data_IF_257152914519
#
_entry.id   IF_257152914519
#
_cell.length_a   1.000
_cell.length_b   1.000
_cell.length_c   1.000
_cell.angle_alpha   90.00
_cell.angle_beta   90.00
_cell.angle_gamma   90.00
#
_symmetry.space_group_name_H-M   'P 1'
#
loop_
_entity.id
_entity.type
_entity.pdbx_description
1 polymer ?
#
# COMPACT_ATOMS: atom_id res chain seq x y z
N UNK A 1 -3.32 -13.43 14.59
CA UNK A 1 -3.06 -12.44 15.24
C UNK A 1 -3.40 -11.28 14.77
N UNK A 2 -3.69 -10.33 14.60
CA UNK A 2 -4.00 -9.13 13.87
C UNK A 2 -2.67 -7.72 14.27
N UNK A 3 -1.54 -7.73 13.50
CA UNK A 3 -0.24 -7.44 14.47
C UNK A 3 -0.56 -5.63 13.49
N UNK A 4 -1.15 -5.25 13.24
CA UNK A 4 -1.28 -3.48 12.22
C UNK A 4 -2.12 -2.81 13.40
N UNK A 5 -3.20 -4.03 14.01
CA UNK A 5 -3.84 -2.86 15.27
C UNK A 5 -3.03 -2.53 15.93
N UNK A 6 -2.18 -2.53 16.38
CA UNK A 6 -0.52 -2.48 17.40
C UNK A 6 0.24 -1.73 17.18
N UNK A 7 0.84 -1.45 15.90
CA UNK A 7 1.51 -0.50 15.22
C UNK A 7 2.03 0.52 15.99
N UNK A 8 1.35 1.31 16.03
CA UNK A 8 1.86 2.88 16.75
C UNK A 8 2.32 2.11 18.13
N UNK A 9 2.07 1.38 18.99
CA UNK A 9 1.75 1.05 20.44
C UNK A 9 3.38 0.62 20.20
N UNK A 10 3.71 -0.53 19.38
CA UNK A 10 5.10 -1.10 19.27
C UNK A 10 6.24 -0.12 18.75
N UNK A 11 6.05 0.92 17.77
CA UNK A 11 7.05 1.66 17.53
C UNK A 11 7.07 2.73 19.19
N UNK A 12 6.36 2.76 19.68
CA UNK A 12 6.31 3.60 21.06
C UNK A 12 7.09 2.45 22.10
N UNK A 13 6.69 1.60 21.71
CA UNK A 13 7.92 0.52 22.52
C UNK A 13 8.97 0.35 22.45
N UNK A 14 9.58 0.65 21.34
CA UNK A 14 11.01 0.45 20.45
C UNK A 14 11.51 1.59 20.65
N UNK A 15 10.69 3.01 20.92
CA UNK A 15 11.26 4.07 21.02
C UNK A 15 11.67 4.26 23.01
N UNK A 16 10.86 3.60 23.64
CA UNK A 16 11.37 3.55 24.75
C UNK A 16 12.37 2.47 25.19
N UNK A 17 12.54 1.27 24.47
CA UNK A 17 13.51 0.58 24.41
C UNK A 17 14.60 1.05 24.42
N UNK A 18 15.19 2.09 23.07
CA UNK A 18 15.96 2.56 22.25
C UNK A 18 16.74 3.38 23.53
N UNK A 19 16.13 4.45 24.11
CA UNK A 19 16.04 5.23 25.74
C UNK A 19 16.68 4.58 26.43
N UNK A 20 16.13 3.56 26.99
CA UNK A 20 16.91 2.12 27.68
C UNK A 20 17.78 1.77 27.66
N UNK A 21 18.36 1.55 26.76
CA UNK A 21 19.51 1.29 25.75
C UNK A 21 20.62 2.37 25.92
N UNK A 22 20.30 3.38 25.37
CA UNK A 22 21.22 4.52 25.03
C UNK A 22 21.69 5.03 26.74
N UNK A 23 20.79 5.12 27.79
CA UNK A 23 21.47 5.24 29.08
C UNK A 23 21.86 4.18 29.95
N UNK A 24 21.48 3.36 29.36
CA UNK A 24 22.54 1.86 29.82
C UNK A 24 23.72 1.87 29.26
N UNK A 25 24.15 1.79 28.13
CA UNK A 25 25.41 1.71 27.09
C UNK A 25 26.04 2.65 26.55
N UNK A 26 25.14 4.11 26.76
CA UNK A 26 26.12 5.52 26.37
C UNK A 26 25.69 6.53 27.14
N UNK A 27 24.98 6.31 28.06
CA UNK A 27 25.11 7.37 29.50
C UNK A 27 25.68 8.57 29.22
N UNK A 28 27.00 8.91 28.71
CA UNK A 28 28.20 9.41 28.93
C UNK A 28 28.08 10.92 28.19
N UNK A 29 27.25 10.36 26.69
CA UNK A 29 26.87 11.21 25.94
C UNK A 29 25.55 12.03 26.33
N UNK A 30 24.77 11.54 27.68
CA UNK A 30 23.56 12.16 27.73
C UNK A 30 23.78 13.32 28.17
N UNK A 31 22.77 14.76 28.24
CA UNK A 31 22.67 15.49 29.42
C UNK A 31 22.53 15.16 30.97
N UNK A 32 22.78 15.54 31.84
CA UNK A 32 22.42 15.55 33.80
C UNK A 32 20.97 14.45 33.44
N UNK A 33 20.00 14.78 33.52
CA UNK A 33 18.86 13.87 33.54
C UNK A 33 19.26 12.62 32.91
N UNK A 34 19.93 12.05 31.40
CA UNK A 34 20.14 10.90 30.73
C UNK A 34 19.21 11.76 29.36
N UNK A 35 19.00 10.11 28.47
CA UNK A 35 18.19 10.51 27.26
C UNK A 35 16.84 10.34 27.60
N UNK A 36 16.25 11.02 27.39
CA UNK A 36 14.22 11.39 27.82
C UNK A 36 13.55 11.81 26.51
N UNK A 37 12.98 11.69 26.85
CA UNK A 37 11.59 12.28 25.79
C UNK A 37 11.80 14.06 26.16
N UNK A 38 12.21 14.28 26.70
CA UNK A 38 12.47 15.66 27.17
C UNK A 38 13.76 16.32 26.62
N UNK A 39 14.73 15.32 26.39
CA UNK A 39 16.05 15.75 26.17
C UNK A 39 16.80 15.19 24.83
N UNK A 40 15.81 14.37 24.35
CA UNK A 40 16.07 13.40 22.77
C UNK A 40 14.91 13.62 22.05
N UNK A 41 15.21 14.65 20.91
CA UNK A 41 14.71 14.57 19.61
C UNK A 41 14.20 13.14 18.98
N UNK A 42 13.38 12.88 18.75
CA UNK A 42 12.73 11.59 18.59
C UNK A 42 11.82 11.86 17.36
N UNK A 43 12.31 11.58 15.46
CA UNK A 43 11.37 11.33 14.33
C UNK A 43 11.32 10.17 13.83
N UNK A 44 9.76 10.17 14.20
CA UNK A 44 9.08 8.49 13.98
C UNK A 44 9.10 8.70 12.44
N UNK A 45 10.25 7.78 11.70
CA UNK A 45 9.62 7.42 10.34
C UNK A 45 9.79 5.88 9.96
N UNK A 46 9.02 6.01 8.49
CA UNK A 46 9.29 4.58 7.69
C UNK A 46 8.49 4.89 6.33
N UNK A 47 8.76 3.31 5.70
CA UNK A 47 8.16 3.51 4.29
C UNK A 47 6.80 2.20 4.18
N UNK A 48 6.06 2.64 3.42
CA UNK A 48 4.60 1.52 2.93
C UNK A 48 3.91 1.31 4.42
N UNK A 49 4.05 0.15 4.53
CA UNK A 49 3.91 -0.39 6.27
C UNK A 49 4.49 0.65 7.39
N UNK A 50 5.95 0.31 7.19
CA UNK A 50 6.63 1.02 8.15
C UNK A 50 6.27 2.88 8.16
N UNK A 51 5.73 3.61 7.09
CA UNK A 51 5.12 4.75 6.81
C UNK A 51 3.70 5.13 7.74
N UNK A 52 2.63 3.81 7.80
CA UNK A 52 1.55 3.67 8.55
C UNK A 52 1.79 3.21 9.91
N UNK A 53 3.08 2.57 10.31
CA UNK A 53 3.13 2.35 11.58
C UNK A 53 4.03 3.65 12.52
N UNK A 54 4.56 4.39 11.45
CA UNK A 54 4.99 5.80 12.20
C UNK A 54 3.97 7.20 12.37
N UNK A 55 3.20 6.86 10.95
CA UNK A 55 1.90 7.84 11.62
C UNK A 55 1.14 7.37 12.86
N UNK A 56 0.65 5.89 13.14
CA UNK A 56 0.18 5.31 14.05
C UNK A 56 0.93 5.77 15.45
N UNK A 57 2.05 5.59 14.99
CA UNK A 57 3.04 6.23 16.11
C UNK A 57 2.76 7.75 17.06
N UNK A 58 2.51 8.61 15.90
CA UNK A 58 2.53 9.71 16.02
C UNK A 58 0.85 10.01 16.87
N UNK A 59 -0.32 9.60 16.43
CA UNK A 59 -1.46 8.96 16.81
C UNK A 59 -1.42 9.10 18.16
N UNK A 60 -1.11 7.80 18.43
CA UNK A 60 -1.09 6.80 19.68
C UNK A 60 -0.27 7.47 20.71
N UNK A 61 0.43 8.40 20.74
CA UNK A 61 1.48 9.18 21.43
C UNK A 61 0.87 10.10 22.09
N UNK A 62 0.77 10.01 23.45
CA UNK A 62 -0.33 11.12 23.93
C UNK A 62 1.27 11.30 25.49
N UNK A 63 2.07 10.26 25.37
CA UNK A 63 3.36 10.91 26.18
C UNK A 63 4.56 11.73 26.04
N UNK A 64 4.76 12.32 24.59
CA UNK A 64 5.57 13.02 23.75
C UNK A 64 6.81 12.14 24.03
N UNK A 65 6.89 11.22 22.59
CA UNK A 65 7.81 10.28 23.00
C UNK A 65 8.16 10.60 21.40
N UNK A 66 7.32 10.98 20.39
CA UNK A 66 7.36 11.55 19.01
C UNK A 66 7.55 13.13 19.01
N UNK A 67 8.08 13.48 18.40
CA UNK A 67 8.47 14.80 17.86
C UNK A 67 7.91 15.30 17.09
N UNK A 68 8.52 14.36 15.94
CA UNK A 68 7.45 14.88 14.34
C UNK A 68 7.54 12.81 13.62
N UNK A 69 6.56 13.22 12.62
CA UNK A 69 6.57 11.99 11.83
C UNK A 69 7.07 12.30 10.40
N UNK A 70 7.51 11.52 9.62
CA UNK A 70 7.93 11.60 7.91
C UNK A 70 7.53 10.32 7.49
N UNK A 71 6.49 9.97 6.49
CA UNK A 71 6.64 8.57 6.35
C UNK A 71 6.15 8.51 4.73
N UNK A 72 7.27 7.77 3.93
CA UNK A 72 6.69 7.71 2.47
C UNK A 72 5.36 6.59 2.34
N UNK A 73 4.86 6.88 1.14
CA UNK A 73 3.89 6.09 0.98
C UNK A 73 2.85 5.15 2.02
N UNK A 74 2.21 5.51 3.08
CA UNK A 74 2.09 4.97 4.18
C UNK A 74 0.94 4.25 3.84
N UNK A 75 0.73 3.08 4.57
CA UNK A 75 -0.51 2.52 4.50
C UNK A 75 -1.26 2.54 5.90
N UNK A 76 -2.29 2.92 4.85
CA UNK A 76 -3.42 3.94 6.16
C UNK A 76 -4.41 3.44 6.02
N UNK A 77 -5.41 2.07 6.96
CA UNK A 77 -6.96 1.92 7.14
C UNK A 77 -7.35 3.22 7.78
N UNK A 78 -8.33 4.08 7.33
CA UNK A 78 -8.84 5.42 7.43
C UNK A 78 -10.29 4.94 8.62
N UNK A 79 -10.12 6.02 9.51
CA UNK A 79 -11.93 5.99 10.38
C UNK A 79 -12.68 6.70 9.30
N UNK A 80 -13.66 6.54 9.83
CA UNK A 80 -15.01 6.96 8.88
C UNK A 80 -14.90 8.59 8.11
N UNK A 81 -15.04 8.79 7.03
CA UNK A 81 -14.45 9.81 6.45
C UNK A 81 -15.35 11.18 7.14
N UNK A 82 -16.65 10.73 7.34
CA UNK A 82 -17.64 11.57 8.12
C UNK A 82 -17.98 13.25 6.70
N UNK A 83 -17.97 13.18 5.58
CA UNK A 83 -17.88 14.50 5.28
C UNK A 83 -16.09 15.01 4.79
N UNK A 84 -15.34 14.35 4.88
CA UNK A 84 -13.84 14.12 4.44
C UNK A 84 -14.30 13.80 2.86
N UNK A 85 -13.64 14.82 1.79
CA UNK A 85 -13.79 14.55 0.24
C UNK A 85 -12.46 14.60 -0.61
N UNK A 86 -12.47 13.95 -1.34
CA UNK A 86 -11.34 13.75 -2.40
C UNK A 86 -11.59 14.26 -3.50
N UNK A 87 -10.74 15.11 -3.95
CA UNK A 87 -10.82 15.89 -5.73
C UNK A 87 -10.15 16.20 -6.37
N UNK A 88 -9.35 15.62 -7.50
CA UNK A 88 -8.27 15.53 -8.39
C UNK A 88 -9.01 16.39 -9.68
N UNK A 89 -8.23 17.62 -9.90
CA UNK A 89 -8.76 17.25 -11.56
C UNK A 89 -10.36 18.36 -11.70
N UNK A 90 -10.42 18.67 -10.33
CA UNK A 90 -12.44 19.25 -10.33
C UNK A 90 -13.10 17.82 -10.21
N UNK A 91 -12.49 16.49 -10.72
CA UNK A 91 -13.74 15.35 -10.49
C UNK A 91 -13.52 14.70 -8.95
N UNK A 92 -14.52 14.29 -8.43
CA UNK A 92 -14.71 13.75 -7.26
C UNK A 92 -13.92 12.70 -7.22
N UNK A 93 -13.25 11.56 -6.50
CA UNK A 93 -12.92 10.62 -6.08
C UNK A 93 -13.70 9.69 -5.04
N UNK A 94 -14.73 8.80 -5.61
CA UNK A 94 -15.78 8.18 -4.91
C UNK A 94 -15.48 6.98 -3.70
N UNK A 95 -14.03 6.54 -4.62
CA UNK A 95 -13.68 5.45 -3.90
C UNK A 95 -12.75 5.61 -2.61
N UNK A 96 -12.44 7.27 -2.29
CA UNK A 96 -11.33 7.49 -1.40
C UNK A 96 -11.75 6.99 0.06
N UNK A 97 -10.60 7.23 0.52
CA UNK A 97 -10.29 6.02 2.11
C UNK A 97 -10.98 4.80 2.15
N UNK A 98 -11.12 4.08 0.47
CA UNK A 98 -11.43 2.68 1.10
C UNK A 98 -10.27 2.14 0.97
N UNK A 99 -10.49 0.66 2.61
CA UNK A 99 -9.59 0.08 2.82
C UNK A 99 -8.40 -0.63 2.37
N UNK A 100 -7.19 -1.09 2.79
CA UNK A 100 -6.34 -1.76 1.69
C UNK A 100 -6.60 -2.94 1.22
N UNK A 101 -7.00 -3.34 2.22
CA UNK A 101 -7.97 -5.29 1.80
C UNK A 101 -8.37 -5.17 0.72
N UNK A 102 -9.41 -4.20 0.71
CA UNK A 102 -10.74 -3.92 -0.46
C UNK A 102 -9.79 -3.45 -1.87
N UNK A 103 -9.25 -2.44 -1.50
CA UNK A 103 -7.76 -2.14 -3.24
C UNK A 103 -8.07 -3.43 -3.61
N UNK A 104 -6.52 -4.04 -2.60
CA UNK A 104 -5.90 -5.33 -3.12
C UNK A 104 -6.55 -6.70 -3.96
N UNK A 105 -7.66 -6.97 -2.67
CA UNK A 105 -8.05 -7.59 -2.79
C UNK A 105 -9.35 -7.71 -4.69
N UNK A 106 -9.95 -6.44 -5.17
CA UNK A 106 -9.74 -5.92 -6.62
C UNK A 106 -8.74 -6.18 -7.62
N UNK A 107 -7.67 -5.74 -6.78
CA UNK A 107 -6.47 -5.22 -7.75
C UNK A 107 -5.97 -7.11 -8.21
N UNK A 108 -5.75 -7.83 -7.27
CA UNK A 108 -5.57 -9.10 -7.34
C UNK A 108 -6.48 -9.80 -8.47
N UNK A 109 -7.94 -10.01 -8.52
CA UNK A 109 -8.96 -10.20 -9.12
C UNK A 109 -8.30 -9.45 -10.79
N UNK A 110 -8.42 -8.07 -11.03
CA UNK A 110 -8.46 -7.19 -11.99
C UNK A 110 -6.99 -6.95 -12.89
N UNK A 111 -6.11 -7.45 -12.11
CA UNK A 111 -4.82 -7.12 -12.81
C UNK A 111 -4.68 -8.17 -14.06
N UNK A 112 -4.48 -9.10 -14.09
CA UNK A 112 -4.00 -10.14 -14.83
C UNK A 112 -4.86 -9.83 -16.12
N UNK A 113 -6.29 -9.42 -16.17
CA UNK A 113 -6.98 -9.14 -17.21
C UNK A 113 -6.24 -7.81 -17.87
N UNK A 114 -6.38 -6.35 -16.56
CA UNK A 114 -5.78 -5.48 -17.37
C UNK A 114 -4.74 -5.07 -17.75
N UNK A 115 -3.79 -5.99 -17.08
CA UNK A 115 -2.38 -5.63 -17.52
C UNK A 115 -2.36 -6.71 -19.54
N UNK A 116 -3.28 -6.98 -20.11
CA UNK A 116 -3.55 -7.28 -21.26
C UNK A 116 -3.30 -5.84 -22.01
N UNK A 117 -4.18 -4.84 -21.39
CA UNK A 117 -3.65 -3.68 -21.92
C UNK A 117 -2.01 -2.82 -22.26
N UNK A 118 -0.86 -3.21 -21.35
CA UNK A 118 0.31 -2.65 -21.58
C UNK A 118 1.24 -3.92 -22.17
N UNK A 119 0.87 -4.01 -23.39
CA UNK A 119 1.97 -5.30 -23.59
C UNK A 119 3.40 -4.91 -23.55
N UNK A 120 3.94 -3.54 -23.69
CA UNK A 120 5.12 -3.30 -23.15
C UNK A 120 5.85 -3.17 -21.96
N UNK A 121 4.30 -3.16 -21.01
CA UNK A 121 5.03 -3.18 -19.13
C UNK A 121 6.45 -4.45 -19.00
N UNK A 122 6.98 -3.99 -17.90
CA UNK A 122 7.48 -4.75 -17.62
C UNK A 122 7.86 -6.00 -16.91
N UNK A 123 7.86 -7.45 -17.18
CA UNK A 123 6.94 -8.67 -16.82
C UNK A 123 6.28 -8.78 -17.85
N UNK A 124 5.64 -8.39 -18.81
CA UNK A 124 4.43 -8.37 -19.66
C UNK A 124 4.41 -10.01 -20.42
N UNK A 125 6.24 -10.48 -20.68
CA UNK A 125 6.87 -11.28 -21.35
C UNK A 125 6.77 -12.88 -20.85
N UNK A 126 6.21 -12.55 -19.49
CA UNK A 126 6.11 -14.28 -18.58
C UNK A 126 4.49 -14.14 -18.19
N UNK A 127 3.99 -13.28 -18.75
CA UNK A 127 2.61 -13.22 -18.23
C UNK A 127 1.56 -14.39 -18.97
N UNK A 128 0.89 -15.38 -18.68
CA UNK A 128 0.25 -16.35 -19.08
C UNK A 128 -0.94 -15.26 -19.66
N UNK A 129 -0.90 -15.31 -20.82
CA UNK A 129 -1.96 -14.27 -21.98
C UNK A 129 -3.30 -15.04 -21.61
N UNK A 130 -3.00 -16.61 -22.07
CA UNK A 130 -4.15 -17.21 -21.97
C UNK A 130 -5.01 -16.73 -20.88
N UNK A 131 -4.63 -17.49 -19.80
CA UNK A 131 -5.37 -17.51 -18.50
C UNK A 131 -5.87 -15.67 -18.40
N UNK A 132 -4.95 -14.78 -18.32
CA UNK A 132 -5.35 -13.73 -18.02
C UNK A 132 -6.54 -13.22 -18.99
N UNK A 133 -6.61 -13.89 -20.48
CA UNK A 133 -8.29 -13.34 -20.97
C UNK A 133 -9.21 -14.51 -20.49
N UNK A 134 -9.28 -15.58 -20.29
CA UNK A 134 -10.02 -16.37 -19.42
C UNK A 134 -10.42 -15.74 -18.19
N UNK A 135 -9.19 -15.02 -17.40
CA UNK A 135 -9.66 -14.15 -15.75
C UNK A 135 -10.57 -12.83 -16.33
N UNK A 136 -10.43 -12.45 -17.95
CA UNK A 136 -11.20 -11.07 -18.02
C UNK A 136 -12.70 -11.77 -18.16
N UNK A 137 -12.68 -12.95 -18.66
CA UNK A 137 -14.22 -13.29 -18.56
C UNK A 137 -14.95 -13.85 -17.82
N UNK A 138 -14.45 -14.54 -16.76
CA UNK A 138 -14.40 -14.85 -15.50
C UNK A 138 -14.84 -13.90 -14.80
N UNK A 139 -14.28 -12.82 -14.68
CA UNK A 139 -15.17 -11.55 -14.20
C UNK A 139 -16.20 -10.48 -14.46
N UNK A 140 -16.77 -11.34 -15.91
CA UNK A 140 -18.00 -10.56 -15.81
C UNK A 140 -19.28 -10.96 -15.66
N UNK A 141 -19.83 -9.97 -14.90
CA UNK A 141 -20.93 -10.37 -13.73
C UNK A 141 -21.82 -9.11 -13.25
N UNK A 142 -22.63 -9.80 -12.13
CA UNK A 142 -23.60 -8.65 -11.82
C UNK A 142 -22.66 -7.89 -10.97
N UNK A 143 -21.70 -7.88 -10.21
CA UNK A 143 -21.02 -6.89 -9.40
C UNK A 143 -20.46 -5.73 -10.03
N UNK A 144 -21.00 -4.50 -10.23
CA UNK A 144 -20.39 -3.20 -10.52
C UNK A 144 -19.46 -3.16 -10.19
N UNK A 145 -18.35 -3.60 -9.48
CA UNK A 145 -16.90 -3.20 -8.79
C UNK A 145 -16.03 -3.95 -9.56
N UNK A 146 -16.41 -4.89 -10.67
CA UNK A 146 -15.79 -5.86 -11.72
C UNK A 146 -16.40 -5.53 -12.67
N UNK A 147 -16.38 -6.02 -13.70
CA UNK A 147 -16.75 -6.18 -14.99
C UNK A 147 -18.66 -6.15 -15.35
N UNK A 148 -19.15 -5.41 -15.33
CA UNK A 148 -20.63 -5.46 -16.05
C UNK A 148 -21.17 -5.88 -16.93
N UNK A 149 -22.06 -7.08 -17.20
CA UNK A 149 -22.45 -8.19 -18.33
C UNK A 149 -22.31 -7.40 -19.40
N UNK A 150 -23.22 -6.39 -19.36
CA UNK A 150 -23.80 -5.36 -19.93
C UNK A 150 -22.71 -4.22 -20.93
N UNK A 151 -21.94 -4.50 -20.55
CA UNK A 151 -20.32 -3.12 -20.94
C UNK A 151 -19.36 -4.35 -21.36
N UNK A 152 -19.30 -5.34 -21.10
CA UNK A 152 -18.28 -6.74 -21.45
C UNK A 152 -19.64 -6.75 -22.95
N UNK A 153 -20.74 -7.13 -23.09
CA UNK A 153 -21.52 -7.50 -24.27
C UNK A 153 -21.35 -6.74 -25.21
N UNK A 154 -21.25 -5.33 -25.20
CA UNK A 154 -20.70 -4.04 -26.24
C UNK A 154 -19.78 -4.11 -26.20
N UNK A 155 -18.29 -4.07 -25.53
CA UNK A 155 -17.36 -3.92 -26.16
C UNK A 155 -16.53 -5.55 -26.55
N UNK A 156 -17.44 -6.55 -25.98
CA UNK A 156 -16.57 -8.11 -26.46
C UNK A 156 -15.17 -8.58 -26.06
N UNK A 157 -15.16 -9.62 -26.87
CA UNK A 157 -13.95 -10.14 -25.82
C UNK A 157 -12.75 -9.51 -25.79
N UNK A 158 -12.17 -8.66 -26.83
CA UNK A 158 -11.17 -7.80 -26.90
C UNK A 158 -11.34 -6.69 -26.09
N UNK A 159 -12.27 -6.08 -25.61
CA UNK A 159 -12.54 -4.90 -24.84
C UNK A 159 -12.25 -5.23 -22.96
N UNK A 160 -12.27 -6.16 -23.21
CA UNK A 160 -12.80 -6.69 -21.81
C UNK A 160 -11.31 -6.29 -20.51
N UNK A 161 -9.91 -6.28 -20.92
CA UNK A 161 -9.41 -5.80 -20.59
C UNK A 161 -9.00 -4.63 -20.30
N UNK A 162 -9.65 -3.52 -21.50
CA UNK A 162 -9.47 -2.23 -20.97
C UNK A 162 -10.71 -2.07 -19.85
N UNK A 163 -11.92 -2.75 -19.86
CA UNK A 163 -13.11 -2.89 -18.70
C UNK A 163 -12.44 -2.73 -17.64
N UNK A 164 -11.88 -3.56 -17.26
CA UNK A 164 -10.97 -3.83 -16.25
C UNK A 164 -9.84 -3.55 -15.69
N UNK A 165 -9.43 -2.25 -16.72
CA UNK A 165 -8.38 -1.27 -16.22
C UNK A 165 -9.59 -0.04 -15.67
N UNK A 166 -10.61 0.15 -16.45
CA UNK A 166 -11.42 1.47 -15.85
C UNK A 166 -11.93 0.83 -14.94
N UNK A 167 -12.42 -0.73 -14.61
CA UNK A 167 -12.74 -1.09 -12.73
C UNK A 167 -11.76 -0.56 -12.01
N UNK A 168 -10.19 -0.88 -12.29
CA UNK A 168 -9.40 -0.30 -10.96
C UNK A 168 -9.40 1.68 -11.06
N UNK A 169 -9.74 2.16 -12.04
CA UNK A 169 -9.77 3.46 -12.08
C UNK A 169 -11.02 3.97 -11.05
N UNK A 170 -12.09 3.02 -11.40
CA UNK A 170 -13.55 3.45 -10.33
C UNK A 170 -13.02 3.26 -9.29
N UNK A 171 -12.25 2.32 -8.64
CA UNK A 171 -12.16 1.70 -7.25
C UNK A 171 -11.07 2.87 -6.60
N UNK A 172 -10.58 3.78 -7.62
CA UNK A 172 -9.34 4.86 -7.17
C UNK A 172 -7.77 5.16 -7.48
N UNK A 173 -8.09 3.82 -8.27
CA UNK A 173 -6.69 3.77 -8.82
C UNK A 173 -6.36 5.19 -10.02
N UNK A 174 -5.05 5.70 -10.55
CA UNK A 174 -4.70 6.39 -10.80
C UNK A 174 -4.79 5.93 -12.53
N UNK A 175 -5.24 6.58 -13.15
CA UNK A 175 -5.42 5.86 -14.84
C UNK A 175 -3.93 5.58 -15.39
N UNK A 176 -2.97 6.33 -14.80
CA UNK A 176 -1.58 6.19 -15.78
C UNK A 176 -1.00 4.70 -15.28
N UNK A 177 -1.49 4.26 -14.22
CA UNK A 177 -0.72 3.72 -12.94
C UNK A 177 -0.89 1.88 -14.25
N UNK A 178 -1.71 2.26 -15.30
CA UNK A 178 -1.87 0.83 -16.12
C UNK A 178 -0.50 -0.24 -16.43
N UNK A 179 0.50 1.01 -16.57
CA UNK A 179 1.99 0.34 -16.71
C UNK A 179 2.51 -0.73 -15.84
N UNK A 180 1.82 -0.57 -14.43
CA UNK A 180 2.59 -1.19 -13.32
C UNK A 180 1.37 -2.43 -13.01
N UNK A 181 0.24 -2.77 -13.53
CA UNK A 181 -0.42 -4.19 -13.44
C UNK A 181 0.17 -5.10 -13.51
N UNK A 182 1.38 -5.43 -14.20
CA UNK A 182 1.38 -6.89 -14.35
C UNK A 182 2.66 -7.08 -13.69
N UNK A 183 3.56 -6.06 -12.84
CA UNK A 183 4.97 -6.21 -11.78
C UNK A 183 4.34 -5.77 -10.85
N UNK A 184 3.04 -5.57 -10.66
CA UNK A 184 2.10 -5.21 -9.02
C UNK A 184 1.26 -6.16 -8.99
N UNK A 185 0.96 -6.95 -9.71
CA UNK A 185 -0.01 -8.32 -9.46
C UNK A 185 0.52 -8.92 -8.22
N UNK A 186 -0.43 -9.27 -6.90
CA UNK A 186 0.30 -9.76 -5.87
C UNK A 186 -0.62 -10.26 -5.27
N UNK A 187 -1.16 -11.80 -5.68
CA UNK A 187 -2.38 -12.21 -4.21
C UNK A 187 -1.54 -12.36 -3.29
N UNK A 188 -0.81 -12.52 -2.39
CA UNK A 188 -0.19 -13.08 -1.27
C UNK A 188 -0.50 -12.16 -0.24
N UNK A 189 -0.65 -10.68 -0.89
CA UNK A 189 -0.88 -9.21 -0.03
C UNK A 189 -2.26 -9.40 0.53
N UNK A 190 -3.49 -8.93 -0.37
CA UNK A 190 -4.72 -9.46 0.00
C UNK A 190 -5.13 -10.40 0.91
N UNK A 191 -4.75 -12.21 0.53
CA UNK A 191 -5.06 -13.31 1.14
C UNK A 191 -3.97 -13.17 2.73
N UNK A 192 -2.71 -12.67 2.87
CA UNK A 192 -2.35 -12.02 4.14
C UNK A 192 -2.89 -11.06 5.01
N UNK A 193 -3.49 -10.18 4.62
CA UNK A 193 -4.53 -8.98 5.20
C UNK A 193 -6.09 -9.70 5.56
N UNK A 194 -6.03 -10.65 4.71
CA UNK A 194 -7.80 -11.26 5.24
C UNK A 194 -7.44 -12.17 6.12
N UNK A 195 -6.22 -13.01 6.36
CA UNK A 195 -5.82 -13.89 7.49
C UNK A 195 -5.35 -13.50 8.59
N UNK A 196 -4.78 -12.10 8.69
CA UNK A 196 -4.07 -11.11 9.60
C UNK A 196 -5.73 -10.61 10.74
N UNK A 197 -6.35 -9.50 9.88
CA UNK A 197 -7.25 -9.51 9.78
C UNK A 197 -8.35 -9.54 10.68
N UNK A 198 -8.85 -11.03 10.00
CA UNK A 198 -9.63 -12.15 10.19
C UNK A 198 -8.88 -12.90 11.67
N UNK A 199 -7.87 -13.10 11.65
CA UNK A 199 -7.47 -13.84 12.72
C UNK A 199 -6.93 -15.18 12.99
N UNK A 200 -7.19 -15.38 11.74
CA UNK A 200 -7.03 -16.91 10.95
C UNK A 200 -5.97 -17.85 11.41
N UNK A 201 -6.26 -18.68 12.20
CA UNK A 201 -4.98 -19.74 12.83
C UNK A 201 -4.39 -19.92 11.15
N UNK A 202 -3.18 -20.27 10.78
CA UNK A 202 -2.02 -21.14 9.38
C UNK A 202 -3.19 -22.38 9.21
N UNK A 203 -3.71 -23.05 10.27
CA UNK A 203 -4.41 -24.33 10.11
C UNK A 203 -6.09 -23.92 9.21
N UNK A 204 -6.86 -22.80 9.12
CA UNK A 204 -7.70 -22.58 8.66
C UNK A 204 -8.01 -22.42 7.36
N UNK A 205 -6.84 -22.48 6.38
CA UNK A 205 -5.84 -22.79 5.34
C UNK A 205 -7.65 -21.27 4.69
N UNK A 206 -7.36 -20.28 5.12
CA UNK A 206 -8.52 -19.07 5.09
C UNK A 206 -8.32 -19.19 3.41
N UNK A 207 -9.71 -19.33 2.22
CA UNK A 207 -9.92 -18.96 1.34
C UNK A 207 -9.06 -19.86 0.18
N UNK A 208 -8.70 -21.27 0.86
CA UNK A 208 -7.69 -22.03 0.66
C UNK A 208 -6.35 -21.29 0.06
N UNK A 209 -5.80 -20.72 0.86
CA UNK A 209 -4.63 -20.10 0.79
C UNK A 209 -3.53 -20.99 1.77
N UNK A 210 -2.23 -20.87 1.97
CA UNK A 210 -1.39 -21.38 3.22
C UNK A 210 0.00 -20.75 2.65
N UNK A 211 1.13 -21.13 3.53
CA UNK A 211 2.55 -20.82 3.14
C UNK A 211 3.33 -22.18 3.71
N UNK A 212 4.25 -22.61 2.72
CA UNK A 212 5.13 -23.80 2.69
C UNK A 212 6.07 -23.44 2.24
N UNK A 213 7.06 -24.02 2.30
CA UNK A 213 8.52 -23.92 1.63
C UNK A 213 8.26 -25.25 0.25
N UNK A 214 8.55 -25.36 -1.01
CA UNK A 214 8.22 -26.07 -1.42
C UNK A 214 9.29 -26.24 -2.62
N UNK A 215 9.03 -28.22 -3.12
CA UNK A 215 10.22 -28.32 -3.79
C UNK A 215 10.02 -27.81 -4.92
N UNK A 216 11.14 -28.08 -6.13
CA UNK A 216 11.14 -27.83 -7.37
C UNK A 216 9.54 -28.17 -8.62
N UNK A 217 8.80 -29.33 -8.04
CA UNK A 217 7.72 -29.13 -8.63
C UNK A 217 6.77 -28.03 -8.35
N UNK A 218 6.89 -27.34 -7.05
CA UNK A 218 6.19 -26.69 -6.25
C UNK A 218 5.58 -27.20 -5.27
N UNK A 219 5.30 -28.59 -4.96
CA UNK A 219 4.48 -29.06 -4.33
C UNK A 219 4.94 -29.03 -2.65
N UNK A 220 4.39 -28.68 -1.15
CA UNK A 220 4.84 -28.56 -0.17
C UNK A 220 6.01 -29.14 0.44
N UNK A 221 6.72 -28.83 1.08
CA UNK A 221 7.74 -29.55 1.57
C UNK A 221 8.23 -29.39 3.10
N UNK A 222 9.30 -30.07 3.77
CA UNK A 222 9.00 -29.80 5.14
C UNK A 222 10.50 -28.41 4.85
N UNK A 223 10.50 -27.21 6.21
CA UNK A 223 11.50 -26.62 6.15
C UNK A 223 13.05 -27.10 6.48
N UNK A 224 14.14 -26.92 5.77
CA UNK A 224 15.08 -27.24 6.63
C UNK A 224 15.43 -26.15 7.81
N UNK A 225 16.17 -26.52 8.90
CA UNK A 225 16.82 -26.00 10.43
C UNK A 225 17.26 -24.60 9.61
N UNK A 226 18.66 -24.60 8.53
CA UNK A 226 19.35 -23.49 8.02
C UNK A 226 18.33 -22.66 7.26
N UNK A 227 17.31 -22.78 6.46
CA UNK A 227 16.27 -21.72 6.01
C UNK A 227 15.83 -21.09 7.07
N UNK A 228 14.93 -21.72 8.47
CA UNK A 228 14.24 -21.23 8.77
C UNK A 228 15.45 -20.58 10.19
N UNK A 229 16.47 -20.76 10.24
CA UNK A 229 17.73 -20.33 10.78
C UNK A 229 17.89 -18.50 10.38
N UNK A 230 17.88 -18.79 9.07
CA UNK A 230 18.71 -17.57 8.33
C UNK A 230 17.66 -16.48 8.25
N UNK A 231 15.66 -17.11 7.78
CA UNK A 231 14.72 -16.36 8.23
C UNK A 231 14.39 -15.89 9.80
N UNK A 232 14.66 -16.61 10.45
CA UNK A 232 14.91 -15.86 11.89
C UNK A 232 15.80 -13.87 12.07
N UNK A 233 16.89 -13.77 11.16
CA UNK A 233 17.68 -13.41 11.11
C UNK A 233 17.30 -12.11 9.74
N UNK A 234 16.89 -12.61 9.43
CA UNK A 234 16.78 -11.54 7.66
C UNK A 234 14.96 -11.51 7.17
N UNK A 235 14.32 -12.12 7.91
CA UNK A 235 12.64 -11.74 7.67
C UNK A 235 12.80 -10.58 7.60
N UNK A 236 11.88 -10.18 6.38
CA UNK A 236 11.12 -8.51 7.03
C UNK A 236 9.90 -8.82 7.91
N UNK A 237 9.82 -9.74 7.89
CA UNK A 237 8.44 -9.80 8.88
C UNK A 237 7.11 -10.11 7.88
N UNK A 238 6.64 -10.36 6.72
CA UNK A 238 6.07 -10.44 5.33
C UNK A 238 5.64 -11.83 5.33
N UNK A 239 4.98 -12.76 5.88
CA UNK A 239 4.92 -13.95 5.09
C UNK A 239 4.85 -13.82 3.74
N UNK A 240 5.28 -15.29 3.76
CA UNK A 240 6.28 -16.03 4.06
C UNK A 240 7.51 -15.64 3.92
N UNK A 241 8.33 -15.94 4.72
CA UNK A 241 9.61 -15.77 4.98
C UNK A 241 10.31 -17.00 6.06
N UNK A 242 10.98 -18.07 5.13
CA UNK A 242 10.66 -18.71 3.68
C UNK A 242 9.52 -18.90 3.08
N UNK A 243 9.37 -19.65 2.29
CA UNK A 243 8.64 -19.94 1.71
C UNK A 243 8.09 -19.50 0.34
N UNK A 244 6.86 -19.65 0.00
CA UNK A 244 5.92 -19.10 -0.95
C UNK A 244 4.35 -19.39 -0.80
N UNK A 245 3.25 -18.78 -1.42
CA UNK A 245 1.83 -18.97 -1.07
C UNK A 245 1.48 -19.95 -1.88
N UNK A 246 0.65 -20.87 -0.80
CA UNK A 246 0.05 -21.77 -1.51
C UNK A 246 -1.51 -21.95 -1.71
N UNK A 247 -1.57 -22.27 -3.22
CA UNK A 247 -3.00 -22.98 -3.00
C UNK A 247 -3.19 -24.30 -2.39
N UNK A 248 -4.01 -24.66 -1.37
CA UNK A 248 -4.48 -25.90 -1.05
C UNK A 248 -5.48 -26.24 -1.68
N UNK A 249 -5.90 -25.88 -2.68
CA UNK A 249 -7.08 -26.32 -3.55
C UNK A 249 -7.35 -26.90 -4.50
N UNK A 250 -5.62 -26.65 -5.15
CA UNK A 250 -5.64 -26.87 -6.25
C UNK A 250 -5.89 -28.51 -7.20
N UNK A 251 -6.15 -28.82 -8.02
CA UNK A 251 -6.44 -30.05 -8.45
C UNK A 251 -5.34 -30.82 -8.40
N UNK A 252 -4.79 -32.00 -7.47
CA UNK A 252 -3.93 -32.10 -7.57
C UNK A 252 -3.43 -32.27 -5.90
N UNK A 253 -3.62 -31.79 -5.59
CA UNK A 253 -3.27 -31.25 -4.05
C UNK A 253 -2.50 -29.73 -3.94
N UNK A 254 -2.30 -29.57 -2.67
CA UNK A 254 -1.46 -28.28 -2.36
C UNK A 254 -0.36 -28.01 -3.54
N UNK A 255 -0.04 -26.73 -3.47
CA UNK A 255 1.20 -26.67 -5.03
C UNK A 255 1.33 -25.22 -4.61
N UNK A 256 2.65 -24.23 -5.08
CA UNK A 256 2.67 -22.81 -4.87
C UNK A 256 1.96 -22.65 -5.52
N UNK A 257 0.89 -21.15 -5.36
CA UNK A 257 -0.21 -20.47 -5.95
C UNK A 257 0.23 -20.22 -7.49
N UNK A 258 1.26 -19.80 -7.83
CA UNK A 258 1.82 -19.30 -9.11
C UNK A 258 1.87 -20.18 -10.49
N UNK A 259 1.83 -21.68 -9.27
CA UNK A 259 2.11 -22.94 -10.42
C UNK A 259 0.49 -23.46 -10.04
N UNK A 260 -0.23 -23.58 -9.81
CA UNK A 260 -1.64 -23.88 -9.39
C UNK A 260 -2.30 -23.84 -10.53
N UNK A 261 -3.92 -25.00 -10.65
CA UNK A 261 -4.52 -24.98 -11.85
C UNK A 261 -6.22 -24.77 -11.30
N UNK A 262 -6.64 -24.33 -11.94
CA UNK A 262 -8.78 -24.26 -11.94
C UNK A 262 -9.36 -25.01 -12.09
N UNK A 263 -10.11 -25.39 -11.65
CA UNK A 263 -10.97 -27.18 -11.41
C UNK A 263 -11.52 -27.48 -12.94
N UNK A 264 -10.88 -26.83 -14.10
CA UNK A 264 -10.57 -27.03 -15.66
C UNK A 264 -9.19 -27.89 -16.11
N UNK A 265 -8.01 -27.63 -15.03
CA UNK A 265 -7.25 -28.33 -15.54
C UNK A 265 -6.24 -27.39 -15.95
N UNK A 266 -6.18 -26.20 -15.87
CA UNK A 266 -5.76 -25.05 -16.72
C UNK A 266 -5.35 -24.04 -15.41
N UNK A 267 -4.61 -22.80 -15.57
CA UNK A 267 -3.61 -22.26 -14.82
C UNK A 267 -4.75 -20.58 -15.23
N UNK A 268 -5.58 -20.37 -14.08
CA UNK A 268 -6.11 -19.08 -13.97
C UNK A 268 -6.14 -18.03 -12.96
N UNK A 269 -4.64 -18.34 -12.09
CA UNK A 269 -4.40 -17.12 -11.36
C UNK A 269 -4.90 -17.06 -9.80
N UNK A 270 -5.55 -18.77 -9.53
CA UNK A 270 -5.95 -19.45 -8.56
C UNK A 270 -7.60 -18.38 -8.11
N UNK A 271 -8.21 -18.31 -9.62
CA UNK A 271 -9.44 -17.48 -9.31
C UNK A 271 -10.42 -17.60 -8.17
N UNK A 272 -10.62 -19.02 -7.54
CA UNK A 272 -11.35 -19.16 -6.89
C UNK A 272 -10.62 -18.73 -5.41
N UNK A 273 -9.31 -18.99 -4.80
CA UNK A 273 -9.19 -18.08 -3.57
C UNK A 273 -8.85 -16.78 -4.06
N UNK A 274 -8.32 -16.04 -4.89
CA UNK A 274 -8.78 -14.52 -4.48
C UNK A 274 -10.13 -14.46 -4.98
N UNK A 275 -11.07 -14.38 -5.27
CA UNK A 275 -12.43 -14.53 -5.52
C UNK A 275 -12.96 -14.43 -4.00
N UNK A 276 -12.67 -15.50 -3.23
CA UNK A 276 -13.27 -15.87 -1.92
C UNK A 276 -12.49 -14.63 -0.99
N UNK A 277 -11.41 -14.23 -1.39
CA UNK A 277 -10.48 -12.57 -0.50
C UNK A 277 -11.42 -11.74 -0.43
N UNK A 278 -11.46 -11.33 -1.93
CA UNK A 278 -12.61 -10.43 -2.78
C UNK A 278 -14.24 -10.79 -2.03
N UNK A 279 -14.94 -11.68 -1.77
CA UNK A 279 -15.75 -11.53 -0.81
C UNK A 279 -16.22 -11.20 0.51
N UNK A 280 -14.77 -12.03 0.83
CA UNK A 280 -14.34 -11.42 2.59
C UNK A 280 -14.50 -9.91 2.78
N UNK A 281 -13.90 -9.33 1.75
CA UNK A 281 -13.40 -7.63 1.88
C UNK A 281 -14.88 -7.15 1.31
N UNK A 282 -15.58 -7.91 0.52
CA UNK A 282 -16.76 -7.04 0.18
C UNK A 282 -18.15 -8.17 0.33
N UNK A 283 -18.25 -8.44 1.88
CA UNK A 283 -19.56 -9.31 1.99
C UNK A 283 -20.66 -9.00 1.33
N UNK A 284 -21.33 -9.98 0.40
CA UNK A 284 -22.87 -9.80 0.23
C UNK A 284 -23.80 -10.21 1.20
N UNK A 285 -24.74 -9.69 1.20
CA UNK A 285 -26.66 -10.41 1.62
C UNK A 285 -26.36 -11.78 0.95
N UNK A 286 -26.81 -13.14 1.60
CA UNK A 286 -27.07 -14.38 1.44
C UNK A 286 -26.04 -15.13 1.32
N UNK A 287 -24.80 -14.89 2.14
CA UNK A 287 -23.46 -15.46 1.37
C UNK A 287 -23.36 -16.96 2.52
N UNK A 288 -22.59 -17.72 2.26
CA UNK A 288 -22.71 -19.02 2.95
C UNK A 288 -22.88 -19.23 4.65
N UNK A 289 -23.05 -18.91 5.81
CA UNK A 289 -22.70 -18.82 6.95
C UNK A 289 -21.46 -19.01 7.73
N UNK A 290 -20.32 -19.83 7.02
CA UNK A 290 -18.70 -19.89 7.05
C UNK A 290 -18.33 -18.55 6.40
N UNK A 291 -18.40 -17.58 5.29
CA UNK A 291 -17.87 -17.06 4.86
C UNK A 291 -18.56 -15.24 5.73
N UNK A 292 -19.80 -15.68 5.96
CA UNK A 292 -20.16 -14.52 6.77
C UNK A 292 -19.42 -14.56 8.21
N UNK A 293 -19.44 -15.80 8.26
CA UNK A 293 -18.61 -15.72 9.52
C UNK A 293 -17.23 -15.01 9.35
N UNK A 294 -16.72 -15.73 8.69
CA UNK A 294 -14.73 -14.82 8.34
C UNK A 294 -14.92 -13.10 7.67
N UNK A 295 -15.70 -12.84 7.22
CA UNK A 295 -16.19 -11.42 6.70
C UNK A 295 -16.43 -10.85 7.79
N UNK A 296 -16.98 -11.35 8.98
CA UNK A 296 -17.24 -10.38 10.03
C UNK A 296 -16.15 -10.02 10.99
N UNK A 297 -15.34 -11.26 11.42
CA UNK A 297 -13.75 -11.21 11.77
C UNK A 297 -13.50 -10.21 11.02
N UNK A 298 -12.96 -10.70 9.98
CA UNK A 298 -11.64 -9.81 8.90
C UNK A 298 -12.41 -8.06 9.37
N UNK A 299 -13.44 -7.96 9.02
CA UNK A 299 -14.28 -6.33 9.26
C UNK A 299 -13.56 -5.63 10.50
N UNK A 300 -13.95 -6.82 11.81
CA UNK A 300 -13.38 -6.50 13.35
C UNK A 300 -12.50 -6.04 13.30
N UNK A 301 -11.42 -6.84 12.70
CA UNK A 301 -9.89 -6.75 12.65
C UNK A 301 -9.37 -5.20 11.93
N UNK A 302 -9.98 -5.09 10.84
CA UNK A 302 -10.11 -3.73 10.09
C UNK A 302 -10.38 -2.80 10.84
N UNK A 303 -11.07 -2.97 11.85
CA UNK A 303 -11.91 -1.45 12.59
C UNK A 303 -10.75 -1.43 13.59
N UNK A 304 -10.15 -2.54 13.84
CA UNK A 304 -9.09 -1.95 15.17
C UNK A 304 -7.59 -1.54 14.39
N UNK A 305 -7.62 -1.23 13.47
CA UNK A 305 -6.76 -0.32 12.26
C UNK A 305 -6.97 0.88 12.10
N UNK A 306 -8.03 1.64 12.49
CA UNK A 306 -7.89 2.81 12.10
C UNK A 306 -7.45 3.45 12.57
N UNK A 307 -7.80 4.98 11.97
CA UNK A 307 -6.51 6.16 11.93
C UNK A 307 -7.20 6.91 11.75
N UNK A 308 -7.58 8.57 12.49
CA UNK A 308 -8.62 9.30 12.98
C UNK A 308 -7.65 10.61 12.22
N UNK A 309 -6.91 10.68 12.12
CA UNK A 309 -5.64 11.94 11.73
C UNK A 309 -5.56 12.52 12.73
N UNK A 310 -5.70 12.58 13.97
CA UNK A 310 -5.22 13.24 15.17
C UNK A 310 -3.66 12.78 15.85
N UNK A 311 -3.58 13.89 15.11
CA UNK A 311 -0.95 13.71 15.10
C UNK A 311 -1.20 14.70 16.63
N UNK A 312 -2.08 14.98 17.45
CA UNK A 312 -1.62 16.14 18.87
C UNK A 312 -0.79 17.55 18.44
N UNK A 313 -0.45 17.86 17.23
CA UNK A 313 0.08 18.81 16.94
C UNK A 313 1.46 18.72 16.39
N UNK A 314 1.89 17.34 16.21
CA UNK A 314 3.13 17.33 15.71
C UNK A 314 3.19 17.42 14.11
N UNK A 315 4.31 17.57 14.08
CA UNK A 315 4.51 17.93 12.84
C UNK A 315 5.07 16.88 12.17
N UNK A 316 4.09 16.78 10.64
CA UNK A 316 4.08 15.33 10.20
C UNK A 316 4.28 15.97 8.37
N UNK A 317 5.51 15.11 7.86
CA UNK A 317 5.52 15.17 6.51
C UNK A 317 5.24 13.92 5.85
N UNK A 318 4.26 13.46 4.44
CA UNK A 318 3.98 12.66 3.95
C UNK A 318 4.22 12.69 2.67
N UNK A 319 5.19 11.62 2.07
CA UNK A 319 5.52 11.49 0.24
C UNK A 319 5.19 10.59 -0.19
N UNK A 320 3.94 11.07 -1.22
CA UNK A 320 3.85 9.72 -1.86
C UNK A 320 3.58 9.61 -3.16
N UNK A 321 4.08 8.72 -3.86
CA UNK A 321 4.38 8.63 -5.80
C UNK A 321 2.76 8.25 -6.35
N UNK A 322 2.08 9.61 -6.96
CA UNK A 322 0.77 9.43 -7.54
C UNK A 322 0.39 7.78 -7.96
N UNK A 323 1.37 7.55 -8.80
CA UNK A 323 1.46 6.11 -9.42
C UNK A 323 0.97 4.95 -8.83
N UNK A 324 1.28 4.90 -7.14
CA UNK A 324 1.15 3.67 -6.15
C UNK A 324 0.06 3.05 -6.86
N UNK A 325 -0.06 1.81 -7.34
CA UNK A 325 -0.93 0.48 -7.27
C UNK A 325 -0.81 -0.77 -5.96
N UNK A 326 0.30 -0.48 -5.25
CA UNK A 326 0.35 -1.39 -3.84
C UNK A 326 -0.48 -0.65 -3.09
N UNK A 327 -0.30 0.50 -2.76
CA UNK A 327 -0.86 1.61 -1.40
C UNK A 327 -1.44 2.51 -2.26
N UNK A 328 -2.64 2.75 -3.28
CA UNK A 328 -3.18 3.88 -3.78
C UNK A 328 -3.16 5.09 -3.21
N UNK A 329 -2.91 6.22 -3.49
CA UNK A 329 -2.88 7.59 -2.88
C UNK A 329 -4.29 7.84 -2.44
N UNK A 330 -5.55 7.16 -2.93
CA UNK A 330 -6.95 7.50 -2.83
C UNK A 330 -6.92 6.39 -1.60
N UNK A 331 -6.33 5.72 -1.11
CA UNK A 331 -6.44 4.60 -0.08
C UNK A 331 -6.16 5.49 1.33
N UNK A 332 -5.04 6.48 0.81
CA UNK A 332 -3.86 6.87 2.47
C UNK A 332 -3.97 8.03 2.34
N UNK A 333 -2.99 8.68 1.96
CA UNK A 333 -2.48 10.00 1.79
C UNK A 333 -3.42 11.20 1.91
N UNK A 334 -4.37 11.11 0.66
CA UNK A 334 -5.16 12.49 -0.12
C UNK A 334 -6.40 12.49 0.95
N UNK A 335 -7.33 11.07 1.45
CA UNK A 335 -8.40 11.18 2.53
C UNK A 335 -7.65 11.54 3.93
N UNK A 336 -6.61 10.64 4.28
CA UNK A 336 -5.42 11.10 5.62
C UNK A 336 -5.25 13.01 5.75
N UNK A 337 -4.70 13.37 4.74
CA UNK A 337 -4.90 14.71 4.25
C UNK A 337 -6.32 15.79 5.12
N UNK A 338 -7.17 15.09 4.55
CA UNK A 338 -8.27 15.54 4.86
C UNK A 338 -8.85 15.42 6.15
N UNK A 339 -8.72 13.96 7.01
CA UNK A 339 -8.74 14.04 8.37
C UNK A 339 -8.06 14.59 9.45
N UNK A 340 -6.66 15.11 9.06
CA UNK A 340 -6.12 15.43 9.98
C UNK A 340 -6.47 16.71 9.98
N UNK A 341 -6.81 17.73 8.81
CA UNK A 341 -7.39 18.98 8.51
C UNK A 341 -8.38 19.08 9.73
N UNK A 342 -9.16 18.45 10.09
CA UNK A 342 -10.11 18.61 10.80
C UNK A 342 -9.75 18.32 12.39
N UNK A 343 -8.79 17.66 12.63
CA UNK A 343 -8.27 17.26 13.96
C UNK A 343 -7.72 18.43 14.65
N UNK A 344 -7.99 19.67 13.62
CA UNK A 344 -7.48 20.99 14.32
C UNK A 344 -6.34 21.98 15.02
N UNK A 345 -5.49 21.17 14.44
CA UNK A 345 -4.19 21.50 15.17
C UNK A 345 -3.46 22.50 13.97
N UNK A 346 -4.49 23.34 13.33
CA UNK A 346 -4.03 24.99 12.59
C UNK A 346 -3.21 24.04 11.18
N UNK A 347 -3.03 25.00 10.40
CA UNK A 347 -2.13 24.90 9.25
C UNK A 347 -1.23 24.95 9.36
N UNK A 348 -0.39 24.34 8.54
CA UNK A 348 1.53 23.99 8.36
C UNK A 348 1.62 22.87 9.45
N UNK A 349 0.90 21.69 10.17
CA UNK A 349 1.19 20.65 10.66
C UNK A 349 1.30 19.65 10.21
N UNK A 350 0.19 19.37 9.43
CA UNK A 350 0.83 18.24 8.46
C UNK A 350 0.85 18.70 6.66
N UNK A 351 1.61 18.29 6.23
CA UNK A 351 2.32 18.67 4.82
C UNK A 351 2.41 17.35 4.08
N UNK A 352 1.50 17.08 2.81
CA UNK A 352 1.86 15.91 1.57
C UNK A 352 2.00 16.22 0.13
N UNK A 353 3.43 15.69 -0.31
CA UNK A 353 3.93 15.56 -1.01
C UNK A 353 3.49 14.82 -2.23
N UNK A 354 2.62 14.69 -2.75
CA UNK A 354 2.24 13.82 -4.41
C UNK A 354 3.32 14.18 -5.02
N UNK A 355 4.10 12.80 -5.53
CA UNK A 355 4.98 12.81 -6.59
C UNK A 355 4.21 12.37 -8.04
N UNK A 356 4.61 12.99 -8.75
CA UNK A 356 4.17 12.66 -10.16
C UNK A 356 5.40 12.16 -10.70
N UNK A 357 5.02 10.77 -11.59
CA UNK A 357 5.62 9.63 -11.98
C UNK A 357 6.92 8.76 -11.12
N UNK A 358 6.25 8.68 -9.77
CA UNK A 358 6.89 7.88 -8.90
C UNK A 358 5.44 6.70 -8.12
N UNK A 359 5.99 5.49 -8.21
CA UNK A 359 5.16 4.48 -7.91
C UNK A 359 5.67 3.63 -6.87
N UNK A 360 5.33 2.50 -6.20
CA UNK A 360 5.85 1.95 -4.92
C UNK A 360 7.25 0.78 -5.18
N UNK A 361 7.69 1.08 -4.18
CA UNK A 361 9.05 0.45 -4.28
C UNK A 361 10.13 1.16 -4.97
N UNK A 362 9.97 2.15 -5.87
CA UNK A 362 11.58 2.21 -6.78
C UNK A 362 11.92 1.26 -7.50
N UNK A 363 11.42 0.29 -8.28
CA UNK A 363 12.05 -0.57 -8.94
C UNK A 363 12.68 0.16 -10.04
N UNK A 364 13.56 -0.45 -10.39
CA UNK A 364 14.54 0.53 -11.43
C UNK A 364 14.65 -0.27 -12.42
N UNK A 365 13.73 -1.56 -12.96
CA UNK A 365 13.84 -2.54 -13.97
C UNK A 365 13.11 -1.87 -15.10
N UNK A 366 14.17 -2.29 -16.50
CA UNK A 366 14.26 -1.77 -17.69
C UNK A 366 12.62 -1.60 -17.80
N UNK A 367 12.35 -0.42 -18.72
CA UNK A 367 11.16 -0.03 -18.81
C UNK A 367 10.17 0.89 -18.04
N UNK A 368 10.65 0.74 -16.38
CA UNK A 368 10.33 1.90 -15.18
C UNK A 368 11.56 2.63 -14.97
N UNK A 369 12.95 2.29 -15.74
CA UNK A 369 13.63 3.24 -15.15
C UNK A 369 13.50 4.46 -16.09
N UNK A 370 13.03 4.39 -17.26
CA UNK A 370 12.70 5.69 -18.28
C UNK A 370 11.66 6.22 -18.24
N UNK A 371 10.37 5.47 -17.11
CA UNK A 371 9.45 6.40 -17.25
C UNK A 371 9.03 7.06 -15.63
N UNK A 372 9.82 6.59 -14.36
CA UNK A 372 9.61 6.72 -13.09
C UNK A 372 10.46 7.46 -12.50
N UNK A 373 10.52 8.34 -11.44
CA UNK A 373 11.46 8.81 -10.73
C UNK A 373 11.58 7.86 -9.42
N UNK A 374 12.61 8.08 -8.81
CA UNK A 374 12.98 7.34 -7.55
C UNK A 374 12.37 7.98 -6.25
N UNK A 375 11.18 7.70 -5.39
CA UNK A 375 10.43 8.22 -4.26
C UNK A 375 11.30 8.28 -3.33
N UNK A 376 11.95 7.58 -3.29
CA UNK A 376 13.34 7.47 -2.18
C UNK A 376 13.88 9.22 -2.02
N UNK A 377 14.41 9.38 -3.87
CA UNK A 377 14.85 10.72 -3.48
C UNK A 377 14.02 11.83 -2.55
N UNK A 378 12.71 11.89 -2.88
CA UNK A 378 11.62 12.63 -1.73
C UNK A 378 11.44 12.29 -0.52
N UNK A 379 11.23 11.15 -0.22
CA UNK A 379 11.58 10.31 1.37
C UNK A 379 13.08 11.37 1.83
N UNK A 380 14.06 10.90 1.51
CA UNK A 380 15.15 11.94 2.00
C UNK A 380 15.13 13.29 2.40
N UNK A 381 14.62 14.00 1.40
CA UNK A 381 14.72 15.47 0.98
C UNK A 381 13.34 15.27 2.00
N UNK A 382 12.32 14.80 2.34
CA UNK A 382 11.45 15.12 3.69
C UNK A 382 11.97 14.54 5.13
N UNK A 383 13.19 14.07 5.22
CA UNK A 383 13.64 13.87 6.60
C UNK A 383 14.16 15.31 6.31
N UNK A 384 15.47 15.64 5.93
CA UNK A 384 15.53 16.90 6.00
C UNK A 384 14.77 18.22 6.16
N UNK A 385 13.69 18.34 5.31
CA UNK A 385 12.93 19.32 5.80
C UNK A 385 12.02 19.20 6.75
N UNK A 386 12.07 18.14 7.32
CA UNK A 386 11.05 18.14 8.63
C UNK A 386 12.70 18.07 10.02
N UNK A 387 13.59 18.46 9.67
CA UNK A 387 14.92 18.20 10.32
C UNK A 387 15.12 20.19 10.65
N UNK A 388 15.22 20.61 9.42
CA UNK A 388 15.06 22.14 9.42
C UNK A 388 13.93 22.58 10.32
N UNK A 389 12.79 21.68 10.15
CA UNK A 389 11.63 22.26 10.99
C UNK A 389 12.17 22.09 12.68
N UNK A 390 12.01 21.10 13.32
CA UNK A 390 12.25 20.62 14.34
C UNK A 390 13.88 21.30 14.90
N UNK A 391 14.61 21.97 14.17
CA UNK A 391 15.66 22.96 14.42
C UNK A 391 15.29 24.68 14.77
N UNK A 392 13.92 24.54 14.48
CA UNK A 392 13.38 25.98 13.87
C UNK A 392 13.75 26.81 12.92
N UNK A 393 14.30 26.43 11.79
CA UNK A 393 15.42 26.90 11.10
C UNK A 393 13.83 27.13 9.92
N UNK A 394 13.18 26.51 9.37
CA UNK A 394 11.69 26.72 8.52
C UNK A 394 10.52 25.86 9.04
N UNK A 395 9.68 26.25 8.67
CA UNK A 395 8.29 25.54 8.28
C UNK A 395 8.03 24.53 7.55
N UNK A 396 7.00 23.69 7.49
CA UNK A 396 7.00 22.80 6.59
C UNK A 396 6.45 23.11 5.66
N UNK A 397 6.84 22.54 4.16
CA UNK A 397 6.43 23.15 2.93
C UNK A 397 4.79 23.00 2.78
N UNK A 398 3.81 23.85 1.94
CA UNK A 398 2.36 23.84 1.95
C UNK A 398 2.32 22.04 1.16
N UNK A 399 1.05 21.88 1.53
CA UNK A 399 1.30 20.08 0.26
C UNK A 399 0.57 21.01 -1.21
N UNK A 400 1.59 19.37 -1.85
CA UNK A 400 1.87 20.28 -3.12
C UNK A 400 1.56 18.82 -3.79
N UNK A 401 1.83 18.97 -5.38
CA UNK A 401 1.83 18.12 -6.52
C UNK A 401 3.41 18.65 -6.58
N UNK A 402 4.21 17.63 -7.08
CA UNK A 402 5.55 17.62 -7.36
C UNK A 402 5.61 17.07 -8.62
N UNK A 403 5.35 17.76 -9.62
CA UNK A 403 5.44 17.54 -11.43
C UNK A 403 7.19 17.59 -11.52
N UNK A 404 7.28 16.35 -11.52
CA UNK A 404 8.51 15.53 -12.57
C UNK A 404 8.82 15.11 -13.73
N UNK A 405 9.66 15.06 -14.25
CA UNK A 405 10.00 14.47 -15.54
C UNK A 405 10.82 13.23 -16.01
N UNK A 406 10.10 12.08 -16.38
CA UNK A 406 10.53 10.80 -16.34
C UNK A 406 12.20 11.24 -17.00
N UNK A 407 13.14 10.05 -16.84
CA UNK A 407 14.05 10.03 -17.67
C UNK A 407 14.38 10.24 -19.11
N UNK A 408 13.77 9.33 -19.79
CA UNK A 408 13.19 8.82 -21.11
C UNK A 408 14.44 8.27 -21.68
N UNK A 409 14.40 7.96 -22.70
CA UNK A 409 15.58 6.92 -23.02
C UNK A 409 14.81 5.68 -23.47
N UNK A 410 15.80 4.76 -23.85
CA UNK A 410 15.23 3.54 -24.36
C UNK A 410 15.33 2.73 -22.99
N UNK A 411 14.44 1.40 -22.55
CA UNK A 411 14.02 0.65 -21.04
C UNK A 411 15.45 0.19 -20.87
N UNK A 412 16.13 0.21 -19.87
CA UNK A 412 17.51 -0.54 -19.04
C UNK A 412 18.22 0.02 -19.76
N UNK A 413 18.11 1.64 -20.26
CA UNK A 413 19.28 2.22 -20.13
C UNK A 413 19.02 4.24 -20.58
N UNK A 414 18.18 4.23 -19.43
CA UNK A 414 17.71 5.67 -19.17
C UNK A 414 18.65 5.95 -18.58
N UNK A 415 18.96 7.48 -19.11
CA UNK A 415 20.29 8.32 -18.99
C UNK A 415 19.91 8.94 -17.00
N UNK A 416 21.20 9.15 -17.02
CA UNK A 416 21.68 9.62 -15.90
C UNK A 416 20.34 10.86 -15.04
N UNK A 417 20.02 10.50 -13.52
CA UNK A 417 19.12 10.95 -13.38
C UNK A 417 19.07 12.57 -12.75
N UNK A 418 18.86 13.35 -13.18
CA UNK A 418 19.23 14.70 -12.72
C UNK A 418 18.34 15.95 -12.16
N UNK A 419 18.52 16.67 -11.37
CA UNK A 419 17.48 17.54 -10.76
C UNK A 419 16.48 18.20 -11.85
N UNK A 420 16.91 18.30 -13.18
CA UNK A 420 15.58 18.29 -13.99
C UNK A 420 14.45 17.54 -13.68
N UNK A 421 15.01 16.15 -13.46
CA UNK A 421 13.70 14.65 -13.94
C UNK A 421 13.09 15.16 -12.26
N UNK A 422 14.21 15.21 -10.95
CA UNK A 422 13.40 15.19 -9.88
C UNK A 422 13.55 16.82 -9.17
N UNK A 423 12.61 17.87 -9.70
CA UNK A 423 12.59 19.12 -9.23
C UNK A 423 12.12 18.83 -7.20
N UNK A 424 12.71 19.91 -6.66
CA UNK A 424 12.44 19.71 -5.10
C UNK A 424 10.83 19.60 -4.50
N UNK A 425 10.67 19.47 -3.60
CA UNK A 425 9.35 20.24 -2.68
C UNK A 425 9.94 21.11 -2.43
N UNK A 426 8.98 22.21 -3.38
CA UNK A 426 9.13 23.38 -2.67
C UNK A 426 8.31 23.96 -1.68
N UNK A 427 9.44 25.08 -1.34
CA UNK A 427 9.04 25.69 0.12
C UNK A 427 7.43 26.91 -0.56
N UNK A 428 7.55 27.22 -1.35
CA UNK A 428 6.41 27.99 -2.00
C UNK A 428 6.49 27.46 -3.65
N UNK A 429 5.50 26.19 -3.39
CA UNK A 429 5.01 25.73 -5.20
C UNK A 429 4.19 26.45 -5.50
N UNK A 430 3.97 26.76 -6.84
CA UNK A 430 3.13 27.25 -8.04
C UNK A 430 1.74 26.93 -7.11
N UNK A 431 0.79 28.20 -7.59
CA UNK A 431 -0.78 27.91 -7.60
C UNK A 431 -1.39 26.38 -8.00
N UNK A 432 -1.04 26.52 -8.72
CA UNK A 432 -1.33 25.47 -9.83
C UNK A 432 -1.11 23.35 -9.34
N UNK A 433 0.34 23.87 -8.65
CA UNK A 433 0.43 22.53 -7.82
C UNK A 433 0.27 22.38 -6.68
N UNK A 434 -0.65 23.20 -5.47
CA UNK A 434 -0.76 23.29 -4.09
C UNK A 434 -2.22 22.60 -4.49
N UNK A 435 -1.91 21.56 -2.89
CA UNK A 435 -3.10 20.77 -2.57
C UNK A 435 -3.78 21.50 -1.52
N UNK A 436 -5.00 21.60 -1.98
CA UNK A 436 -5.85 22.21 -0.60
C UNK A 436 -6.56 21.64 0.04
N UNK A 437 -7.06 22.48 1.38
CA UNK A 437 -8.21 21.18 1.99
C UNK A 437 -8.80 22.62 2.64
N UNK A 438 -10.30 22.31 1.92
CA UNK A 438 -11.26 23.46 2.59
C UNK A 438 -12.86 22.76 3.11
N UNK A 439 -12.97 23.41 4.18
CA UNK A 439 -14.25 22.46 4.85
C UNK A 439 -13.95 21.00 4.51
N UNK A 440 -13.30 19.89 4.83
CA UNK A 440 -12.71 18.46 5.16
C UNK A 440 -12.47 18.18 3.11
N UNK A 441 -12.85 19.23 2.52
CA UNK A 441 -12.61 18.80 0.77
C UNK A 441 -10.81 19.01 0.56
N UNK A 442 -10.59 17.96 -0.03
CA UNK A 442 -8.90 17.69 -0.13
C UNK A 442 -9.10 17.64 -1.75
N UNK A 443 -8.12 19.07 -2.55
CA UNK A 443 -8.67 19.40 -3.78
C UNK A 443 -7.03 19.07 -4.40
N UNK A 444 -6.78 18.24 -5.26
CA UNK A 444 -5.53 17.90 -5.80
C UNK A 444 -5.89 18.30 -6.96
N UNK A 445 -4.50 19.20 -7.59
CA UNK A 445 -4.43 20.00 -9.00
C UNK A 445 -3.62 18.44 -10.06
#
# INVERSE_FOLDING_TARGET
MNPQATWGREVLRSIRLALAVLNRDWRAGAPGGGYTPASTTVLATGVSNGGGAAIAAGEDDRGGLVDAVVASEPQLNLAPLNGVRVRQDGRDVPAAGLPLIRYNALASLLQPCAALTEPTAPGYAALDVPAARRRCAALVGDDPRLIPRRDAERAGPDGLPRLAQEALVRAGFQPQSGYLQVSHYDPQTPASYAMSLARASVADALCGYGWARTDSSGSPAPYRTAELAGAFGTSSGRAPAPGVLIDENSPGGPVADARSVGPGGEHDYNLRGEACVYRLAFPRAGAPRAERGWAARLAEGLDATRRDGDLHGKPTLIVQGRDDTRVPVNHSSRPYLGLTSRAGHGPGTVAYAEITHAHHSDSQAAGLDNRYVPLGYYYQQALDLMWERLQGRAALPPSQVVRTVPRGGEPGHAPELTPANVPPIASDPAAADRIRVTGGTVWVP
#
